data_IF_068892914589
#
_entry.id   IF_068892914589
#
_cell.length_a   1.000
_cell.length_b   1.000
_cell.length_c   1.000
_cell.angle_alpha   90.00
_cell.angle_beta   90.00
_cell.angle_gamma   90.00
#
_symmetry.space_group_name_H-M   'P 1'
#
loop_
_entity.id
_entity.type
_entity.pdbx_description
1 polymer ?
#
# COMPACT_ATOMS: atom_id res chain seq x y z
N UNK A 1 4.08 18.59 -4.90
CA UNK A 1 5.68 18.49 -4.12
C UNK A 1 4.88 17.33 -3.36
N UNK A 2 6.09 16.20 -2.94
CA UNK A 2 5.45 15.05 -1.47
C UNK A 2 5.94 15.66 -0.75
N UNK A 3 5.30 15.77 0.66
CA UNK A 3 5.95 16.25 1.78
C UNK A 3 7.03 15.15 2.09
N UNK A 4 7.99 16.30 2.90
CA UNK A 4 9.11 15.40 2.97
C UNK A 4 9.60 14.99 3.88
N UNK A 5 8.62 14.84 5.52
CA UNK A 5 8.94 14.40 6.75
C UNK A 5 7.70 13.13 7.19
N UNK A 6 6.67 13.33 6.12
CA UNK A 6 5.95 12.05 6.25
C UNK A 6 5.46 11.59 4.69
N UNK A 7 5.00 10.21 4.49
CA UNK A 7 4.68 9.92 3.56
C UNK A 7 2.92 9.59 3.47
N UNK A 8 2.18 10.24 2.80
CA UNK A 8 0.61 10.28 2.96
C UNK A 8 0.20 8.33 2.66
N UNK A 9 -1.04 8.02 2.93
CA UNK A 9 -1.34 6.97 2.63
C UNK A 9 -1.61 6.58 1.06
N UNK A 10 -2.04 7.00 -0.03
CA UNK A 10 -1.96 6.52 -1.09
C UNK A 10 -0.42 7.03 -1.55
N UNK A 11 0.12 7.16 -0.81
CA UNK A 11 1.50 7.23 -1.49
C UNK A 11 2.21 5.74 -1.09
N UNK A 12 1.80 5.20 -0.34
CA UNK A 12 2.42 3.91 0.32
C UNK A 12 1.59 2.75 -0.51
N UNK A 13 0.12 2.93 -0.74
CA UNK A 13 -0.42 1.91 -1.46
C UNK A 13 0.34 2.12 -3.31
N UNK A 14 0.06 3.37 -3.71
CA UNK A 14 0.74 3.30 -5.00
C UNK A 14 1.91 2.63 -5.55
N UNK A 15 2.94 2.73 -4.31
CA UNK A 15 4.35 2.47 -3.95
C UNK A 15 4.60 0.76 -4.35
N UNK A 16 3.52 0.25 -3.12
CA UNK A 16 3.42 -1.37 -3.32
C UNK A 16 3.02 -1.71 -4.48
N UNK A 17 2.13 -1.34 -4.73
CA UNK A 17 1.42 -1.50 -6.40
C UNK A 17 2.56 -1.54 -7.90
N UNK A 18 3.28 -0.85 -7.60
CA UNK A 18 4.26 -0.78 -8.01
C UNK A 18 5.83 -1.21 -8.12
N UNK A 19 5.95 -1.55 -6.63
CA UNK A 19 6.83 -2.77 -6.46
C UNK A 19 6.53 -4.25 -7.22
N UNK A 20 5.50 -4.24 -6.44
CA UNK A 20 4.88 -5.60 -6.85
C UNK A 20 4.67 -5.66 -8.32
N UNK A 21 4.65 -4.91 -9.49
CA UNK A 21 4.88 -5.08 -10.44
C UNK A 21 5.98 -5.36 -11.11
N UNK A 22 6.97 -4.51 -10.54
CA UNK A 22 8.06 -4.41 -11.39
C UNK A 22 9.31 -5.21 -10.71
N UNK A 23 8.98 -6.00 -9.80
CA UNK A 23 9.93 -7.31 -9.12
C UNK A 23 8.85 -8.32 -9.46
N UNK A 24 7.55 -8.52 -10.55
CA UNK A 24 7.19 -9.62 -11.06
C UNK A 24 6.79 -10.32 -10.30
N UNK A 25 6.03 -9.65 -9.02
CA UNK A 25 5.15 -10.62 -8.01
C UNK A 25 4.26 -11.32 -8.25
N UNK A 26 2.99 -10.34 -9.54
CA UNK A 26 2.07 -10.72 -9.34
C UNK A 26 1.47 -11.20 -10.53
N UNK A 27 0.19 -11.56 -11.05
CA UNK A 27 0.07 -12.15 -12.39
C UNK A 27 -0.82 -11.20 -13.22
N UNK A 28 -1.25 -10.52 -12.69
CA UNK A 28 -2.73 -9.65 -13.45
C UNK A 28 -2.34 -8.08 -12.85
N UNK A 29 -3.84 -7.44 -12.96
CA UNK A 29 -3.61 -5.77 -12.35
C UNK A 29 -3.89 -5.87 -10.80
N UNK A 30 -3.36 -5.13 -10.70
CA UNK A 30 -3.63 -4.94 -8.69
C UNK A 30 -4.72 -3.50 -9.15
N UNK A 31 -5.93 -4.14 -8.16
CA UNK A 31 -7.03 -3.11 -7.36
C UNK A 31 -6.01 -2.16 -6.10
N UNK A 32 -5.97 -1.10 -6.22
CA UNK A 32 -6.33 0.02 -5.33
C UNK A 32 -7.01 0.96 -4.98
N UNK A 33 -7.69 0.79 -4.01
CA UNK A 33 -8.86 1.59 -2.76
C UNK A 33 -8.25 3.00 -2.68
N UNK A 34 -8.53 3.67 -3.05
CA UNK A 34 -7.94 5.47 -2.29
C UNK A 34 -9.45 6.16 -2.05
N UNK A 35 -9.47 6.91 -0.89
CA UNK A 35 -10.49 7.60 -0.85
C UNK A 35 -10.47 9.02 -1.19
N UNK A 36 -11.44 9.26 -2.14
CA UNK A 36 -11.26 11.18 -2.41
C UNK A 36 -10.79 11.60 -1.41
N UNK A 37 -10.70 11.86 -0.14
CA UNK A 37 -10.19 13.09 1.23
C UNK A 37 -9.02 12.82 1.21
N UNK A 38 -8.46 11.30 0.88
CA UNK A 38 -6.74 11.24 0.56
C UNK A 38 -6.46 12.04 -0.78
N UNK A 39 -6.84 12.09 -1.71
CA UNK A 39 -6.90 12.79 -2.75
C UNK A 39 -7.14 14.47 -2.64
N UNK A 40 -7.81 14.46 -2.50
CA UNK A 40 -8.39 16.29 -2.19
C UNK A 40 -9.50 16.89 -1.09
N UNK A 41 -9.65 17.59 -0.43
CA UNK A 41 -10.62 18.10 0.38
C UNK A 41 -10.41 19.51 0.24
N UNK A 42 -11.68 20.16 -0.45
CA UNK A 42 -12.37 21.48 -0.94
C UNK A 42 -11.03 21.72 -1.47
N UNK A 43 -10.47 22.66 -1.45
CA UNK A 43 -9.39 23.03 -2.47
C UNK A 43 -8.00 22.30 -2.23
N UNK A 44 -8.01 21.53 -0.73
CA UNK A 44 -6.39 21.17 -0.78
C UNK A 44 -6.17 20.09 -1.43
N UNK A 45 -5.13 19.71 -2.15
CA UNK A 45 -4.34 18.69 -2.93
C UNK A 45 -3.83 17.77 -1.63
N UNK A 46 -4.44 16.48 -1.43
CA UNK A 46 -3.15 16.12 -0.32
C UNK A 46 -2.67 15.30 -0.98
N UNK A 47 -2.82 14.61 -2.29
CA UNK A 47 -2.22 13.68 -2.86
C UNK A 47 -2.18 13.73 -4.47
N UNK A 48 -1.06 14.45 -5.31
CA UNK A 48 -1.53 14.61 -6.48
C UNK A 48 -1.37 13.00 -7.54
N UNK A 49 -2.74 11.93 -7.61
CA UNK A 49 -2.10 10.46 -7.91
C UNK A 49 -1.50 11.01 -9.53
N UNK A 50 -2.37 11.80 -10.58
CA UNK A 50 -2.37 11.74 -12.06
C UNK A 50 -0.94 11.96 -12.01
N UNK A 51 -0.74 12.43 -11.19
CA UNK A 51 1.60 13.39 -11.23
C UNK A 51 2.25 12.54 -11.08
N UNK A 52 2.02 12.19 -9.87
CA UNK A 52 2.63 10.53 -8.97
C UNK A 52 3.07 9.62 -9.96
N UNK A 53 1.79 8.89 -10.76
CA UNK A 53 1.97 8.03 -11.58
C UNK A 53 2.41 8.20 -12.94
N UNK A 54 2.20 9.41 -13.28
CA UNK A 54 3.24 9.57 -14.23
C UNK A 54 4.65 9.36 -14.34
N UNK A 55 4.91 10.30 -13.44
CA UNK A 55 6.10 10.28 -12.78
C UNK A 55 7.32 9.32 -12.75
N UNK A 56 6.37 7.90 -12.35
CA UNK A 56 6.43 7.14 -12.22
C UNK A 56 6.81 6.07 -13.45
N UNK A 57 6.41 6.81 -14.44
CA UNK A 57 5.72 5.70 -15.99
C UNK A 57 4.16 5.29 -15.91
N UNK A 58 3.38 5.39 -15.20
CA UNK A 58 2.14 4.86 -15.09
C UNK A 58 1.12 6.08 -15.89
N UNK A 59 0.55 5.75 -16.92
CA UNK A 59 -0.25 6.70 -17.98
C UNK A 59 -1.63 5.85 -17.83
N UNK A 60 -2.62 6.76 -17.80
CA UNK A 60 -4.19 6.60 -18.28
C UNK A 60 -4.59 7.16 -18.97
N UNK A 61 -4.98 7.18 -20.35
CA UNK A 61 -5.53 8.17 -20.97
C UNK A 61 -6.94 8.63 -21.01
N UNK A 62 -7.83 8.22 -20.02
CA UNK A 62 -8.98 8.50 -18.97
C UNK A 62 -8.09 9.76 -17.56
N UNK A 63 -7.18 10.02 -17.47
CA UNK A 63 -6.68 10.63 -15.83
C UNK A 63 -6.93 11.92 -16.41
N UNK A 64 -7.24 13.08 -17.56
CA UNK A 64 -7.57 14.12 -17.39
C UNK A 64 -8.93 14.32 -16.96
N UNK A 65 -9.75 13.55 -17.27
CA UNK A 65 -11.38 13.32 -17.03
C UNK A 65 -11.35 13.10 -15.39
N UNK A 66 -10.56 12.03 -14.51
CA UNK A 66 -11.13 11.35 -13.55
C UNK A 66 -9.75 10.95 -13.02
N UNK A 67 -9.19 10.97 -11.64
CA UNK A 67 -7.75 10.22 -11.26
C UNK A 67 -8.15 8.37 -11.18
N UNK A 68 -9.06 8.28 -10.72
CA UNK A 68 -9.76 7.06 -10.69
C UNK A 68 -9.79 6.69 -12.09
N UNK A 69 -8.51 5.76 -12.45
CA UNK A 69 -8.66 4.79 -14.15
C UNK A 69 -7.78 3.44 -13.88
N UNK A 70 -7.26 2.93 -15.33
CA UNK A 70 -6.70 1.78 -15.05
C UNK A 70 -5.34 2.80 -15.79
N UNK A 71 -4.26 2.31 -14.65
CA UNK A 71 -2.68 3.31 -15.23
C UNK A 71 -2.04 1.87 -16.16
N UNK A 72 -1.27 1.95 -17.05
CA UNK A 72 -0.67 1.11 -17.96
C UNK A 72 0.63 1.38 -17.74
N UNK A 73 1.72 0.55 -18.00
CA UNK A 73 3.26 0.76 -17.99
C UNK A 73 3.84 0.20 -19.03
N UNK A 74 3.87 0.50 -20.53
CA UNK A 74 5.20 0.21 -21.17
C UNK A 74 5.59 -0.63 -21.17
N UNK A 75 6.57 -0.95 -19.73
CA UNK A 75 7.26 -1.91 -19.91
C UNK A 75 6.62 -3.91 -19.20
N UNK A 76 5.42 -3.28 -18.80
CA UNK A 76 4.91 -4.61 -17.45
C UNK A 76 3.50 -4.91 -18.85
N UNK A 77 2.82 -5.65 -18.64
CA UNK A 77 1.79 -6.07 -18.83
C UNK A 77 0.43 -6.12 -17.34
N UNK A 78 0.81 -5.99 -16.26
CA UNK A 78 0.45 -5.36 -15.55
C UNK A 78 0.11 -4.26 -15.31
N UNK A 79 -1.09 -3.69 -15.20
CA UNK A 79 -1.61 -2.51 -14.76
C UNK A 79 -2.33 -2.29 -12.89
N UNK A 80 -2.20 -0.75 -13.32
CA UNK A 80 -2.56 -0.38 -11.31
C UNK A 80 -3.87 0.10 -11.75
N UNK A 81 -5.10 -0.52 -11.41
CA UNK A 81 -6.37 -0.26 -11.00
C UNK A 81 -6.80 0.67 -9.88
N UNK A 82 -6.88 2.21 -10.20
CA UNK A 82 -7.27 3.10 -8.76
C UNK A 82 -8.64 3.48 -9.35
N UNK A 83 -9.41 2.79 -7.98
CA UNK A 83 -10.61 3.48 -7.54
C UNK A 83 -11.34 3.78 -6.42
N UNK A 84 -12.28 4.27 -5.95
CA UNK A 84 -12.55 5.15 -5.06
C UNK A 84 -13.90 3.70 -3.69
N UNK A 85 -13.67 2.56 -4.13
CA UNK A 85 -14.52 1.48 -3.06
C UNK A 85 -14.51 1.28 -2.17
N UNK A 86 -15.25 0.78 -1.23
CA UNK A 86 -14.84 0.51 0.06
C UNK A 86 -15.42 -0.85 0.51
N UNK A 87 -14.71 -1.44 1.19
CA UNK A 87 -14.63 -2.90 1.62
C UNK A 87 -13.42 -4.36 1.22
N UNK A 88 -12.66 -3.34 0.17
CA UNK A 88 -11.67 -4.36 -0.09
C UNK A 88 -10.30 -4.76 0.40
N UNK A 89 -9.66 -3.07 1.01
CA UNK A 89 -9.00 -2.80 1.47
C UNK A 89 -8.17 -1.82 0.63
N UNK A 90 -7.25 -1.54 1.09
CA UNK A 90 -6.32 -0.27 -0.16
C UNK A 90 -5.86 -0.63 -0.87
N UNK A 91 -5.48 -2.07 -0.79
CA UNK A 91 -4.73 -2.92 -2.77
C UNK A 91 -4.76 -4.58 -2.11
N UNK A 92 -5.55 -4.83 -3.26
CA UNK A 92 -5.55 -6.27 -3.51
C UNK A 92 -4.97 -6.22 -4.91
N UNK A 93 -3.90 -7.69 -4.71
CA UNK A 93 -3.46 -8.24 -5.70
C UNK A 93 -3.27 -10.12 -6.28
N UNK A 94 -3.83 -10.60 -7.41
CA UNK A 94 -3.26 -11.61 -7.05
C UNK A 94 -1.89 -12.18 -7.70
N UNK A 95 -1.07 -12.93 -6.51
CA UNK A 95 0.27 -13.42 -6.85
C UNK A 95 0.60 -14.23 -7.31
N UNK A 96 1.90 -14.20 -8.22
CA UNK A 96 2.31 -15.12 -8.62
C UNK A 96 2.46 -16.91 -7.94
N UNK A 97 2.61 -16.68 -6.45
CA UNK A 97 2.76 -17.74 -5.98
C UNK A 97 1.08 -18.76 -5.15
N UNK A 98 0.19 -17.84 -6.13
CA UNK A 98 -1.23 -18.42 -5.76
C UNK A 98 -1.72 -18.40 -4.76
N UNK A 99 -1.81 -16.99 -4.33
CA UNK A 99 -1.95 -16.57 -3.33
C UNK A 99 -2.81 -14.79 -3.54
N UNK A 100 -4.23 -14.57 -2.71
CA UNK A 100 -4.75 -13.59 -3.19
C UNK A 100 -3.77 -12.21 -2.22
N UNK A 101 -2.99 -11.35 -2.32
CA UNK A 101 -2.93 -10.17 -1.37
C UNK A 101 -3.45 -9.21 -1.18
N UNK A 102 -3.68 -9.09 0.23
CA UNK A 102 -5.04 -7.99 0.61
C UNK A 102 -4.30 -7.38 1.82
N UNK A 103 -4.16 -5.99 1.47
CA UNK A 103 -3.27 -4.88 2.31
C UNK A 103 -4.29 -3.40 2.89
N UNK A 104 -4.31 -3.18 3.90
CA UNK A 104 -4.61 -2.02 4.32
C UNK A 104 -3.23 -0.97 4.50
N UNK A 105 -3.43 -0.02 4.32
CA UNK A 105 -2.58 1.08 4.00
C UNK A 105 -2.28 2.28 5.27
N UNK A 106 -1.29 2.46 6.01
CA UNK A 106 -1.21 4.10 6.65
C UNK A 106 -0.16 4.71 6.20
N UNK A 107 -1.02 6.03 6.07
CA UNK A 107 -0.05 6.96 5.92
C UNK A 107 1.12 7.52 7.48
N UNK A 108 2.23 7.81 7.41
CA UNK A 108 3.22 7.74 8.21
C UNK A 108 4.26 8.86 8.72
N UNK A 109 5.21 9.29 9.23
CA UNK A 109 6.48 10.21 9.43
C UNK A 109 7.61 9.51 8.32
N UNK A 110 8.58 9.66 8.22
CA UNK A 110 9.88 9.17 7.81
C UNK A 110 10.86 9.63 8.16
N UNK A 111 10.78 10.71 9.27
CA UNK A 111 11.76 10.80 10.50
C UNK A 111 10.68 10.63 11.48
N UNK A 112 12.24 10.88 12.89
CA UNK A 112 11.56 9.82 13.94
C UNK A 112 10.84 11.96 14.82
N UNK A 113 9.50 11.61 14.82
CA UNK A 113 8.92 12.40 15.78
C UNK A 113 8.78 12.35 17.65
N UNK A 114 8.85 12.81 18.37
CA UNK A 114 8.33 12.96 19.89
C UNK A 114 7.40 12.10 20.12
N UNK A 115 6.19 12.33 19.44
CA UNK A 115 4.94 11.89 18.95
C UNK A 115 5.18 10.14 18.53
N UNK A 116 4.45 8.94 19.01
CA UNK A 116 4.93 7.50 18.69
C UNK A 116 3.88 7.28 17.94
N UNK A 117 3.62 7.73 16.85
CA UNK A 117 2.15 7.77 15.42
C UNK A 117 2.12 6.59 15.10
N UNK A 118 3.24 5.99 15.10
CA UNK A 118 3.82 4.79 14.52
C UNK A 118 2.74 3.85 14.90
N UNK A 119 3.15 3.31 16.43
CA UNK A 119 2.53 1.93 17.25
C UNK A 119 0.40 2.14 16.54
N UNK A 120 -0.15 3.69 17.00
CA UNK A 120 -1.12 3.43 16.89
C UNK A 120 -2.07 3.42 15.47
N UNK A 121 -1.19 3.80 14.30
CA UNK A 121 -1.26 3.45 13.11
C UNK A 121 -1.04 1.84 13.04
N UNK A 122 -0.03 1.84 13.36
CA UNK A 122 -0.38 -0.48 12.80
C UNK A 122 -1.46 -0.73 13.89
N UNK A 123 -1.58 -0.50 14.58
CA UNK A 123 -2.99 -1.27 15.19
C UNK A 123 -3.96 -0.92 14.76
N UNK A 124 -4.38 0.31 14.29
CA UNK A 124 -5.19 0.60 13.53
C UNK A 124 -5.43 -0.40 12.32
N UNK A 125 -4.34 0.19 11.98
CA UNK A 125 -4.68 -1.06 10.42
C UNK A 125 -4.31 -2.61 10.23
N UNK A 126 -4.01 -2.94 11.47
CA UNK A 126 -4.43 -4.65 11.39
C UNK A 126 -5.82 -5.04 12.22
N UNK A 127 -6.25 -3.83 12.88
CA UNK A 127 -8.09 -3.68 13.16
C UNK A 127 -8.89 -3.63 11.89
N UNK A 128 -8.56 -2.56 11.18
CA UNK A 128 -9.16 -2.37 9.96
C UNK A 128 -8.87 -4.12 8.68
N UNK A 129 -7.85 -4.16 8.86
CA UNK A 129 -7.58 -5.36 7.89
C UNK A 129 -8.41 -6.74 8.28
N UNK A 130 -8.37 -7.14 9.81
CA UNK A 130 -9.06 -8.34 10.06
C UNK A 130 -10.48 -8.50 10.19
N UNK A 131 -11.09 -6.95 9.84
CA UNK A 131 -12.83 -6.98 9.63
C UNK A 131 -13.01 -6.43 8.44
N UNK A 132 -11.91 -6.64 7.39
CA UNK A 132 -12.28 -6.47 5.87
C UNK A 132 -13.63 -7.26 5.37
N UNK A 133 -14.41 -6.81 4.94
CA UNK A 133 -15.65 -7.38 4.68
C UNK A 133 -15.13 -9.07 3.32
N UNK A 134 -14.83 -8.10 2.22
CA UNK A 134 -14.59 -9.20 1.26
C UNK A 134 -13.22 -10.04 1.37
N UNK A 135 -12.55 -10.16 2.84
CA UNK A 135 -11.54 -11.35 2.52
C UNK A 135 -11.52 -12.47 3.27
N UNK A 136 -10.82 -13.46 2.33
CA UNK A 136 -11.03 -14.90 2.39
C UNK A 136 -10.38 -15.44 3.20
N UNK A 137 -10.37 -16.31 3.93
CA UNK A 137 -8.86 -16.85 4.98
C UNK A 137 -7.94 -17.38 4.38
N UNK A 138 -8.13 -17.52 2.33
CA UNK A 138 -7.18 -18.00 2.25
C UNK A 138 -6.14 -16.82 2.03
N UNK A 139 -6.65 -15.90 1.80
CA UNK A 139 -5.80 -14.31 1.36
C UNK A 139 -4.75 -14.35 2.70
N UNK A 140 -3.42 -13.47 2.03
CA UNK A 140 -2.15 -13.16 1.98
C UNK A 140 -2.91 -11.92 2.77
N UNK A 141 -2.94 -11.46 4.00
CA UNK A 141 -3.28 -10.19 4.89
C UNK A 141 -1.99 -9.39 5.44
N UNK A 142 -2.00 -8.49 4.60
CA UNK A 142 -0.82 -7.36 5.65
C UNK A 142 -1.23 -6.07 5.78
N UNK A 143 -0.47 -5.61 6.42
CA UNK A 143 -0.24 -4.25 6.84
C UNK A 143 0.71 -3.23 6.07
N UNK A 144 0.64 -2.06 5.21
CA UNK A 144 1.71 -1.23 4.95
C UNK A 144 1.92 0.11 5.48
N UNK A 145 2.86 0.24 5.80
CA UNK A 145 3.36 1.40 6.26
C UNK A 145 4.34 1.96 5.43
N UNK A 146 5.35 3.50 5.82
CA UNK A 146 6.51 4.29 5.13
C UNK A 146 7.55 3.40 5.77
N UNK A 147 8.71 2.92 4.93
CA UNK A 147 10.07 2.45 6.16
C UNK A 147 10.47 3.70 6.41
N UNK A 148 10.97 3.35 7.88
CA UNK A 148 11.56 4.54 8.35
C UNK A 148 12.08 3.86 9.78
N UNK A 149 12.89 4.38 10.53
CA UNK A 149 13.64 3.58 11.73
C UNK A 149 12.42 3.16 12.61
N UNK A 150 11.48 4.10 12.97
CA UNK A 150 11.13 3.88 13.77
C UNK A 150 9.46 2.50 13.41
N UNK A 151 9.31 2.86 12.51
CA UNK A 151 8.22 2.00 11.39
C UNK A 151 8.84 0.20 11.03
N UNK A 152 10.42 0.49 11.01
CA UNK A 152 11.08 -0.85 10.50
C UNK A 152 11.06 -1.37 12.00
N UNK A 153 11.49 -0.89 12.80
CA UNK A 153 11.56 -1.56 14.18
C UNK A 153 10.49 -2.60 14.82
N UNK A 154 9.36 -1.44 14.66
CA UNK A 154 7.96 -1.91 15.16
C UNK A 154 7.98 -3.25 14.09
N UNK A 155 7.59 -3.01 12.79
CA UNK A 155 7.77 -4.56 12.06
C UNK A 155 8.38 -5.40 12.46
N UNK A 156 9.78 -5.27 12.70
CA UNK A 156 10.50 -6.25 12.76
C UNK A 156 10.01 -6.83 14.65
N UNK A 157 9.72 -6.24 15.49
CA UNK A 157 9.52 -6.97 16.34
C UNK A 157 8.10 -7.24 16.81
N UNK A 158 7.02 -7.15 15.50
CA UNK A 158 5.89 -7.23 16.01
C UNK A 158 5.35 -8.67 15.06
N UNK A 159 6.33 -8.84 13.96
CA UNK A 159 6.52 -9.98 12.80
C UNK A 159 7.30 -11.60 13.93
N UNK A 160 7.81 -10.89 14.96
CA UNK A 160 8.04 -11.70 16.11
C UNK A 160 7.37 -12.27 16.96
N UNK A 161 6.45 -11.75 17.20
CA UNK A 161 5.23 -11.68 18.21
C UNK A 161 4.09 -13.24 18.13
N UNK A 162 4.04 -14.07 19.20
CA UNK A 162 3.39 -15.13 19.40
C UNK A 162 2.33 -15.10 18.16
N UNK A 163 1.70 -14.21 19.19
CA UNK A 163 0.46 -13.82 18.35
C UNK A 163 0.19 -13.76 16.74
N UNK A 164 1.06 -12.69 16.47
CA UNK A 164 0.97 -12.06 15.04
C UNK A 164 1.99 -13.30 13.89
N UNK A 165 2.75 -14.16 14.53
CA UNK A 165 3.29 -15.67 13.63
C UNK A 165 1.96 -16.59 13.62
N UNK A 166 1.38 -16.63 14.88
CA UNK A 166 0.22 -17.70 14.54
C UNK A 166 -1.68 -17.08 13.45
N UNK A 167 -1.31 -15.44 13.05
CA UNK A 167 -1.92 -15.06 12.34
C UNK A 167 -2.02 -15.18 11.01
N UNK A 168 -0.74 -14.94 10.87
CA UNK A 168 0.25 -15.18 9.73
C UNK A 168 -0.20 -13.86 8.57
N UNK A 169 -0.32 -12.68 9.90
CA UNK A 169 -0.49 -11.20 8.79
C UNK A 169 0.99 -10.68 9.00
N UNK A 170 1.15 -10.21 7.87
CA UNK A 170 2.33 -9.63 7.27
C UNK A 170 2.05 -8.45 7.78
N UNK A 171 3.52 -7.46 8.09
CA UNK A 171 4.08 -5.71 8.11
C UNK A 171 4.60 -5.69 7.34
N UNK A 172 4.63 -4.23 6.26
CA UNK A 172 5.43 -4.17 5.40
C UNK A 172 5.41 -3.15 5.47
N UNK A 173 7.09 -2.40 5.37
CA UNK A 173 7.71 -1.57 4.84
C UNK A 173 7.70 -0.74 3.43
N UNK A 174 7.42 0.03 3.30
CA UNK A 174 7.57 0.82 1.72
C UNK A 174 8.88 2.55 1.83
N UNK A 175 9.48 2.09 1.24
CA UNK A 175 10.62 3.33 0.95
C UNK A 175 10.19 3.85 0.01
N UNK A 176 10.15 5.11 -0.36
CA UNK A 176 10.09 6.19 -1.89
C UNK A 176 11.24 5.73 -2.76
N UNK A 177 11.87 4.48 -2.93
CA UNK A 177 12.62 3.80 -3.89
C UNK A 177 12.26 2.89 -4.06
N UNK A 178 11.26 2.80 -3.94
CA UNK A 178 10.00 1.59 -3.83
C UNK A 178 10.71 0.08 -3.16
N UNK A 179 11.61 0.57 -2.58
CA UNK A 179 11.70 -1.25 -1.60
C UNK A 179 10.45 -1.43 -1.11
N UNK A 180 10.65 -2.71 -0.68
CA UNK A 180 9.71 -3.54 0.35
C UNK A 180 10.38 -4.67 1.19
N UNK A 181 10.05 -4.48 2.57
CA UNK A 181 10.48 -5.28 3.33
C UNK A 181 9.34 -6.36 4.30
N UNK A 182 9.47 -7.52 4.50
CA UNK A 182 8.29 -7.62 5.23
C UNK A 182 7.55 -9.10 4.39
N UNK A 183 7.21 -9.48 3.05
CA UNK A 183 7.28 -10.34 2.49
C UNK A 183 7.91 -11.66 2.37
N UNK A 184 9.01 -11.54 2.98
CA UNK A 184 10.52 -12.85 2.58
C UNK A 184 9.61 -13.79 2.56
N UNK A 185 9.03 -13.93 3.94
CA UNK A 185 8.72 -15.32 4.45
C UNK A 185 7.46 -16.18 3.80
N UNK A 186 6.50 -15.23 2.64
CA UNK A 186 5.69 -15.59 2.05
C UNK A 186 6.09 -15.42 0.79
N UNK A 187 7.63 -15.70 0.20
CA UNK A 187 8.12 -15.85 -1.02
C UNK A 187 8.10 -14.34 -1.99
N UNK A 188 8.42 -13.55 -1.43
CA UNK A 188 8.01 -12.28 -2.14
C UNK A 188 9.25 -11.34 -1.59
#
# INVERSE_FOLDING_TARGET
>A
MLPEDKMPEAEVTLRLAIALIENSHVVGDIQTAIDGAQVKTGNTVHFPIVEFLNENGWWSPSQNDRWQAKYSNTKYQASIIVHSSAGEGDLVADLKIGKKLRVESKKGPLKRSKSSQEYPLIREAIGQLVTVEHASPSDLLAVAVPKSEKFDSLAEQWRERPIMKSTGLHIITIGRDNTIHGLSDAGI
#
